data_IF_428675713478
#
_entry.id   IF_428675713478
#
_cell.length_a   1.000
_cell.length_b   1.000
_cell.length_c   1.000
_cell.angle_alpha   90.00
_cell.angle_beta   90.00
_cell.angle_gamma   90.00
#
_symmetry.space_group_name_H-M   'P 1'
#
loop_
_entity.id
_entity.type
_entity.pdbx_description
1 polymer ?
#
# COMPACT_ATOMS: atom_id res chain seq x y z
N UNK A 1 14.42 -11.35 -14.27
CA UNK A 1 14.04 -10.31 -14.87
C UNK A 1 12.93 -9.45 -15.01
N UNK A 2 12.92 -8.05 -15.14
CA UNK A 2 11.63 -7.53 -14.69
C UNK A 2 11.01 -6.69 -15.92
N UNK A 3 10.32 -6.91 -16.76
CA UNK A 3 9.77 -6.22 -17.82
C UNK A 3 8.63 -5.21 -17.60
N UNK A 4 8.77 -4.09 -17.75
CA UNK A 4 7.14 -3.14 -17.65
C UNK A 4 6.86 -2.69 -18.60
N UNK A 5 5.63 -3.07 -18.93
CA UNK A 5 4.73 -2.06 -20.31
C UNK A 5 3.90 -0.98 -19.69
N UNK A 6 4.40 0.01 -19.77
CA UNK A 6 3.38 1.31 -19.66
C UNK A 6 2.39 1.34 -20.44
N UNK A 7 1.03 1.76 -19.76
CA UNK A 7 -0.43 1.97 -20.11
C UNK A 7 -1.28 3.21 -19.76
N UNK A 8 -0.73 4.29 -21.05
CA UNK A 8 -1.23 5.63 -20.31
C UNK A 8 -2.79 5.77 -20.53
N UNK A 9 -3.37 6.35 -19.57
CA UNK A 9 -5.44 6.37 -19.48
C UNK A 9 -5.48 7.25 -18.07
N UNK A 10 -5.68 8.57 -18.67
CA UNK A 10 -5.58 9.81 -17.95
C UNK A 10 -7.27 9.48 -16.96
N UNK A 11 -8.44 8.79 -17.54
CA UNK A 11 -8.98 8.94 -16.39
C UNK A 11 -8.50 8.76 -14.81
N UNK A 12 -9.46 9.08 -14.06
CA UNK A 12 -8.88 9.15 -12.67
C UNK A 12 -9.53 7.57 -12.01
N UNK A 13 -10.79 6.84 -12.76
CA UNK A 13 -11.06 6.10 -12.04
C UNK A 13 -10.92 5.05 -13.39
N UNK A 14 -10.08 3.75 -13.03
CA UNK A 14 -9.70 3.00 -13.86
C UNK A 14 -10.40 1.81 -13.87
N UNK A 15 -11.34 1.12 -13.30
CA UNK A 15 -12.54 0.33 -12.97
C UNK A 15 -12.53 -0.23 -13.92
N UNK A 16 -13.55 0.14 -14.86
CA UNK A 16 -13.77 -0.68 -16.25
C UNK A 16 -12.61 -0.89 -17.47
N UNK A 17 -11.44 0.43 -17.41
CA UNK A 17 -10.73 -0.48 -18.11
C UNK A 17 -9.80 -1.92 -17.57
N UNK A 18 -9.31 -2.16 -16.09
CA UNK A 18 -9.01 -3.30 -14.97
C UNK A 18 -10.29 -4.04 -15.38
N UNK A 19 -11.28 -4.34 -15.67
CA UNK A 19 -12.12 -5.29 -15.84
C UNK A 19 -12.33 -5.89 -16.89
N UNK A 20 -11.64 -5.01 -18.05
CA UNK A 20 -11.58 -5.31 -19.83
C UNK A 20 -9.81 -6.39 -20.00
N UNK A 21 -8.91 -5.04 -19.22
CA UNK A 21 -7.70 -5.47 -19.05
C UNK A 21 -7.32 -7.20 -17.80
N UNK A 22 -7.93 -7.42 -17.10
CA UNK A 22 -7.34 -8.63 -16.48
C UNK A 22 -7.43 -9.57 -16.98
N UNK A 23 -9.08 -10.27 -17.68
CA UNK A 23 -9.10 -11.16 -17.93
C UNK A 23 -8.55 -11.19 -19.48
N UNK A 24 -7.81 -10.63 -20.34
CA UNK A 24 -6.95 -10.63 -21.21
C UNK A 24 -5.82 -10.92 -20.65
N UNK A 25 -5.16 -10.67 -19.40
CA UNK A 25 -3.80 -10.34 -19.34
C UNK A 25 -3.94 -11.86 -18.61
N UNK A 26 -4.45 -12.74 -17.82
CA UNK A 26 -4.34 -14.10 -16.91
C UNK A 26 -4.96 -14.93 -17.99
N UNK A 27 -5.11 -14.47 -19.63
CA UNK A 27 -4.94 -15.60 -20.80
C UNK A 27 -3.41 -15.77 -20.51
N UNK A 28 -2.44 -14.72 -21.03
CA UNK A 28 -1.07 -14.31 -20.92
C UNK A 28 -0.36 -15.03 -19.95
N UNK A 29 -0.81 -15.06 -18.86
CA UNK A 29 -0.11 -15.48 -17.30
C UNK A 29 0.07 -17.21 -17.51
N UNK A 30 -0.82 -17.67 -18.05
CA UNK A 30 -0.67 -18.84 -18.93
C UNK A 30 0.14 -19.28 -19.46
N UNK A 31 0.94 -18.12 -20.33
CA UNK A 31 1.93 -18.72 -20.99
C UNK A 31 3.09 -19.22 -20.51
N UNK A 32 4.14 -19.96 -20.62
CA UNK A 32 4.97 -20.65 -20.32
C UNK A 32 6.09 -19.42 -20.58
N UNK A 33 6.69 -19.17 -19.70
CA UNK A 33 7.83 -18.23 -19.35
C UNK A 33 7.81 -16.61 -18.47
N UNK A 34 6.22 -16.58 -17.93
CA UNK A 34 5.81 -15.33 -16.88
C UNK A 34 6.13 -16.30 -15.09
N UNK A 35 6.88 -15.62 -14.74
CA UNK A 35 6.68 -16.31 -13.35
C UNK A 35 5.50 -15.71 -12.78
N UNK A 36 5.50 -14.65 -12.92
CA UNK A 36 4.15 -13.47 -11.74
C UNK A 36 4.03 -12.18 -12.94
N UNK A 37 3.22 -11.90 -13.29
CA UNK A 37 2.11 -10.86 -13.81
C UNK A 37 1.06 -9.98 -12.71
N UNK A 38 1.96 -8.36 -12.85
CA UNK A 38 1.00 -7.56 -11.69
C UNK A 38 0.55 -6.46 -12.56
N UNK A 39 -0.37 -5.63 -12.08
CA UNK A 39 -0.50 -4.22 -11.84
C UNK A 39 -0.44 -3.30 -10.91
N UNK A 40 0.40 -2.18 -11.73
CA UNK A 40 0.60 -0.77 -10.83
C UNK A 40 -0.10 0.12 -11.44
N UNK A 41 -0.58 1.03 -10.22
CA UNK A 41 -1.27 2.32 -10.95
C UNK A 41 0.09 3.49 -10.53
N UNK A 42 -0.40 4.10 -11.28
CA UNK A 42 1.14 5.23 -10.97
C UNK A 42 0.96 6.70 -12.06
N UNK A 43 1.29 7.30 -11.23
CA UNK A 43 0.91 8.88 -11.84
C UNK A 43 2.18 9.86 -12.39
N UNK A 44 3.95 9.31 -12.26
CA UNK A 44 4.68 10.19 -12.54
C UNK A 44 4.64 10.28 -14.61
N UNK A 45 4.61 11.76 -15.10
CA UNK A 45 4.09 11.77 -16.40
C UNK A 45 3.09 11.63 -16.95
N UNK A 46 1.75 11.61 -15.97
CA UNK A 46 0.68 11.59 -16.45
C UNK A 46 0.26 10.32 -15.52
N UNK A 47 -1.36 9.71 -15.46
CA UNK A 47 -1.98 8.84 -15.06
C UNK A 47 -2.06 7.93 -15.97
N UNK A 48 -1.17 6.57 -15.56
CA UNK A 48 -1.64 5.18 -16.24
C UNK A 48 -1.44 4.05 -15.23
N UNK A 49 -1.17 2.79 -16.28
CA UNK A 49 -1.28 1.33 -15.54
C UNK A 49 0.49 1.05 -15.76
N UNK A 50 0.82 0.27 -15.47
CA UNK A 50 2.23 -0.27 -15.20
C UNK A 50 1.40 -1.82 -15.16
N UNK A 51 2.12 -2.56 -15.70
CA UNK A 51 2.04 -4.07 -16.22
C UNK A 51 3.32 -4.60 -16.18
N UNK A 52 3.54 -5.31 -15.06
CA UNK A 52 4.77 -5.72 -14.46
C UNK A 52 4.95 -7.41 -14.96
N UNK A 53 6.12 -7.35 -15.38
CA UNK A 53 6.31 -9.25 -15.87
C UNK A 53 7.56 -9.44 -15.08
N UNK A 54 7.42 -10.29 -13.87
CA UNK A 54 8.32 -11.18 -14.19
C UNK A 54 9.38 -12.35 -14.61
N UNK A 55 10.11 -12.72 -14.72
CA UNK A 55 10.59 -13.78 -15.97
C UNK A 55 11.60 -14.28 -15.73
N UNK A 56 12.66 -15.64 -15.74
CA UNK A 56 13.84 -15.96 -15.58
C UNK A 56 14.52 -15.53 -16.60
N UNK A 57 13.99 -16.08 -18.04
CA UNK A 57 14.62 -14.90 -19.13
C UNK A 57 14.13 -14.33 -19.71
N UNK A 58 15.03 -13.26 -21.07
CA UNK A 58 14.62 -11.60 -21.37
C UNK A 58 12.77 -12.79 -21.89
N UNK A 59 11.91 -11.39 -21.73
CA UNK A 59 10.58 -11.74 -22.62
C UNK A 59 10.83 -12.16 -24.16
N UNK A 60 10.31 -13.21 -24.07
CA UNK A 60 9.98 -13.42 -25.80
C UNK A 60 9.12 -12.71 -26.47
N UNK A 61 9.32 -12.36 -27.82
CA UNK A 61 8.57 -11.46 -28.27
C UNK A 61 6.91 -11.63 -28.40
N UNK A 62 6.79 -13.63 -28.72
CA UNK A 62 5.28 -13.47 -28.76
C UNK A 62 4.66 -12.91 -27.66
N UNK A 63 5.54 -13.47 -26.09
CA UNK A 63 4.64 -12.81 -25.22
C UNK A 63 4.81 -11.38 -24.88
N UNK A 64 5.72 -10.57 -25.39
CA UNK A 64 5.57 -9.36 -25.36
C UNK A 64 4.69 -9.00 -26.40
N UNK A 65 4.46 -9.12 -27.55
CA UNK A 65 3.21 -8.97 -28.40
C UNK A 65 1.21 -9.50 -28.02
N UNK A 66 1.89 -10.48 -27.10
CA UNK A 66 0.34 -10.70 -26.76
C UNK A 66 -0.08 -9.64 -25.69
N UNK A 67 1.09 -9.31 -24.93
CA UNK A 67 0.48 -8.12 -23.81
C UNK A 67 0.59 -6.74 -24.17
N UNK A 68 1.13 -6.74 -25.24
CA UNK A 68 0.56 -5.27 -26.41
C UNK A 68 -0.25 -5.35 -26.47
N UNK A 69 -0.95 -6.44 -27.40
CA UNK A 69 -2.38 -6.67 -28.05
C UNK A 69 -3.42 -6.57 -26.64
N UNK A 70 -3.65 -7.13 -25.59
CA UNK A 70 -4.26 -7.03 -24.45
C UNK A 70 -4.30 -5.87 -23.88
N UNK A 71 -3.42 -4.99 -23.99
CA UNK A 71 -3.36 -3.57 -23.12
C UNK A 71 -4.03 -2.75 -24.35
N UNK A 72 -4.07 -3.03 -25.77
CA UNK A 72 -4.50 -2.40 -26.75
C UNK A 72 -5.78 -2.49 -26.96
N UNK A 73 -6.31 -3.85 -27.22
CA UNK A 73 -7.78 -4.56 -26.83
C UNK A 73 -8.55 -3.59 -25.69
N UNK A 74 -7.75 -3.43 -24.56
CA UNK A 74 -8.58 -2.66 -23.54
C UNK A 74 -8.72 -1.31 -23.61
N UNK A 75 -7.89 -0.47 -24.40
CA UNK A 75 -7.51 1.00 -24.25
C UNK A 75 -8.80 1.09 -25.48
N UNK A 76 -8.92 0.45 -26.72
CA UNK A 76 -9.87 0.67 -27.76
C UNK A 76 -11.59 0.66 -27.48
N UNK A 77 -11.40 -0.73 -26.05
CA UNK A 77 -12.75 -0.76 -25.63
C UNK A 77 -12.46 0.58 -24.63
N UNK A 78 -12.36 1.01 -24.22
CA UNK A 78 -11.96 1.92 -22.81
C UNK A 78 -10.92 2.95 -22.92
N UNK A 79 -11.43 3.80 -24.01
CA UNK A 79 -10.02 4.87 -24.35
C UNK A 79 -10.69 5.84 -22.92
N UNK A 80 -9.53 6.38 -22.58
CA UNK A 80 -9.34 7.75 -21.85
C UNK A 80 -9.77 8.93 -22.30
N UNK A 81 -10.90 9.64 -22.03
CA UNK A 81 -11.38 11.13 -22.54
C UNK A 81 -11.05 12.41 -21.47
N UNK A 82 -10.24 11.89 -20.82
CA UNK A 82 -9.99 12.60 -19.81
C UNK A 82 -8.82 14.05 -20.34
N UNK A 83 -9.37 15.06 -20.85
CA UNK A 83 -7.77 15.92 -21.26
C UNK A 83 -7.22 16.96 -19.64
N UNK A 84 -5.78 16.50 -20.06
CA UNK A 84 -5.11 17.48 -18.81
C UNK A 84 -4.30 17.32 -19.69
N UNK A 85 -4.05 19.87 -18.72
CA UNK A 85 -3.12 20.51 -18.90
C UNK A 85 -1.29 19.98 -18.78
N UNK A 86 -0.91 19.50 -19.61
CA UNK A 86 0.73 19.41 -19.43
C UNK A 86 1.21 19.95 -18.53
N UNK A 87 0.74 20.79 -18.02
CA UNK A 87 1.92 22.09 -16.89
C UNK A 87 1.42 21.90 -15.61
N UNK A 88 -0.11 22.08 -15.87
CA UNK A 88 -0.81 21.47 -13.90
C UNK A 88 -0.16 20.13 -13.95
N UNK A 89 -0.54 19.10 -14.82
CA UNK A 89 0.24 17.93 -14.77
C UNK A 89 1.40 18.02 -14.03
N UNK A 90 2.06 18.51 -14.81
CA UNK A 90 3.46 18.38 -13.83
C UNK A 90 3.99 19.15 -12.28
N UNK A 91 3.29 19.56 -12.52
CA UNK A 91 3.05 20.79 -11.48
C UNK A 91 2.78 19.77 -10.05
N UNK A 92 1.84 18.95 -10.22
CA UNK A 92 1.02 17.87 -9.85
C UNK A 92 2.15 16.91 -9.24
N UNK A 93 2.80 16.91 -10.45
CA UNK A 93 3.89 15.15 -10.84
C UNK A 93 5.24 15.46 -10.16
N UNK A 94 5.81 17.01 -9.59
CA UNK A 94 6.30 17.46 -8.61
C UNK A 94 5.97 17.41 -7.42
N UNK A 95 4.44 17.75 -6.60
CA UNK A 95 4.07 17.84 -5.38
C UNK A 95 4.41 16.17 -5.18
N UNK A 96 3.72 15.11 -6.13
CA UNK A 96 3.63 13.70 -5.74
C UNK A 96 5.33 13.21 -5.53
N UNK A 97 5.88 13.47 -5.98
CA UNK A 97 7.37 12.91 -6.34
C UNK A 97 8.01 13.77 -5.29
N UNK A 98 7.62 14.89 -4.60
CA UNK A 98 8.58 15.40 -3.41
C UNK A 98 7.28 14.19 -2.03
N UNK A 99 5.83 13.93 -2.09
CA UNK A 99 5.55 13.75 -1.14
C UNK A 99 5.31 12.21 -0.89
N UNK A 100 6.15 11.42 -2.27
CA UNK A 100 6.11 10.28 -2.36
C UNK A 100 7.97 9.57 -2.22
N UNK A 101 8.99 10.83 -2.19
CA UNK A 101 9.87 10.66 -2.45
C UNK A 101 10.44 10.23 -3.96
N UNK A 102 9.73 9.89 -5.24
CA UNK A 102 9.86 9.99 -6.25
C UNK A 102 10.90 10.88 -7.47
N UNK A 103 12.03 10.67 -7.58
CA UNK A 103 12.64 11.68 -8.72
C UNK A 103 11.93 11.84 -9.98
N UNK A 104 11.90 12.74 -10.83
CA UNK A 104 11.51 12.59 -11.71
C UNK A 104 12.85 12.33 -13.13
N UNK A 105 12.05 12.31 -14.10
CA UNK A 105 11.42 13.32 -15.41
C UNK A 105 10.17 13.44 -14.97
N UNK A 106 9.66 14.62 -14.30
CA UNK A 106 8.06 14.88 -14.01
C UNK A 106 7.25 15.35 -15.05
N UNK A 107 8.03 15.93 -16.28
CA UNK A 107 7.46 15.80 -17.45
C UNK A 107 8.55 15.73 -18.79
N UNK A 108 7.62 15.18 -20.51
CA UNK A 108 6.50 15.73 -20.44
C UNK A 108 5.74 14.55 -20.00
N UNK A 109 4.49 15.41 -20.37
CA UNK A 109 3.18 13.76 -19.56
C UNK A 109 3.18 13.36 -20.75
N UNK A 110 3.21 12.08 -20.94
CA UNK A 110 3.27 10.54 -21.58
C UNK A 110 1.78 11.22 -22.59
N UNK A 111 1.96 10.62 -23.93
CA UNK A 111 0.28 11.04 -24.49
C UNK A 111 -0.60 9.78 -23.68
N UNK A 112 -1.74 10.40 -23.72
CA UNK A 112 -3.23 9.08 -23.25
C UNK A 112 -3.42 8.15 -24.67
N UNK A 113 -3.92 7.10 -23.79
CA UNK A 113 -4.15 6.22 -24.54
C UNK A 113 -3.39 5.32 -25.67
N UNK A 114 -2.07 5.52 -25.10
CA UNK A 114 -0.86 4.70 -25.32
C UNK A 114 -0.64 3.53 -24.56
N UNK A 115 0.92 2.92 -25.24
CA UNK A 115 1.05 1.76 -24.74
C UNK A 115 2.79 2.05 -24.66
N UNK A 116 3.97 1.92 -23.63
CA UNK A 116 5.14 2.07 -23.73
C UNK A 116 5.90 1.09 -22.67
N UNK A 117 7.11 0.56 -23.35
CA UNK A 117 8.10 -0.38 -22.69
C UNK A 117 8.65 0.74 -22.12
N UNK A 118 8.82 0.40 -20.69
CA UNK A 118 9.66 1.01 -20.05
C UNK A 118 11.10 0.54 -20.51
N UNK A 119 11.91 1.30 -20.24
CA UNK A 119 13.32 0.64 -21.11
C UNK A 119 14.32 0.47 -19.20
N UNK A 120 13.84 1.26 -18.43
CA UNK A 120 14.15 0.29 -16.73
C UNK A 120 13.10 0.26 -15.94
N UNK A 121 13.33 -0.27 -15.03
CA UNK A 121 12.18 -0.35 -13.78
C UNK A 121 12.19 0.80 -13.33
N UNK A 122 11.98 2.29 -13.48
CA UNK A 122 12.33 3.24 -13.03
C UNK A 122 11.75 3.08 -11.41
N UNK A 123 12.56 3.16 -10.14
CA UNK A 123 12.90 2.89 -8.94
C UNK A 123 11.10 3.99 -8.63
N UNK A 124 10.17 3.37 -8.58
CA UNK A 124 9.07 4.35 -7.69
C UNK A 124 8.92 3.90 -6.75
N UNK A 125 8.98 2.56 -5.78
CA UNK A 125 8.90 2.02 -4.94
C UNK A 125 9.90 2.84 -4.11
N UNK A 126 10.13 3.23 -3.31
CA UNK A 126 10.92 4.19 -2.65
C UNK A 126 11.07 2.71 -1.43
N UNK A 127 10.36 1.94 -1.10
CA UNK A 127 10.30 0.97 -0.42
C UNK A 127 11.39 -0.30 -0.68
N UNK A 128 11.21 -0.35 -2.11
CA UNK A 128 11.85 -1.61 -3.09
C UNK A 128 13.35 -1.48 -3.07
N UNK A 129 13.82 -2.14 -2.90
CA UNK A 129 15.44 -1.88 -3.48
C UNK A 129 16.16 -3.12 -4.13
N UNK A 130 15.62 -3.98 -3.83
CA UNK A 130 16.13 -5.35 -4.59
C UNK A 130 15.05 -6.24 -5.28
N UNK A 131 15.58 -6.49 -6.50
CA UNK A 131 15.08 -6.91 -7.10
C UNK A 131 14.09 -8.53 -7.02
N UNK A 132 14.84 -8.97 -6.04
CA UNK A 132 13.80 -10.10 -5.53
C UNK A 132 12.61 -9.21 -4.97
N UNK A 133 12.97 -8.73 -3.84
CA UNK A 133 11.83 -7.86 -3.00
C UNK A 133 10.52 -7.77 -4.05
N UNK A 134 11.17 -6.48 -5.00
CA UNK A 134 10.24 -6.35 -6.17
C UNK A 134 9.34 -7.95 -6.92
N UNK A 135 10.28 -9.15 -7.13
CA UNK A 135 9.78 -10.26 -7.40
C UNK A 135 8.51 -10.79 -6.74
N UNK A 136 8.80 -10.89 -5.28
CA UNK A 136 8.01 -11.67 -4.02
C UNK A 136 6.81 -10.28 -4.05
N UNK A 137 6.83 -9.12 -4.36
CA UNK A 137 5.90 -8.23 -4.13
C UNK A 137 4.81 -8.22 -5.45
N UNK A 138 5.35 -8.30 -6.75
CA UNK A 138 4.82 -8.99 -8.01
C UNK A 138 4.17 -10.34 -7.72
N UNK A 139 4.90 -11.54 -7.37
CA UNK A 139 4.25 -12.31 -6.93
C UNK A 139 2.77 -12.16 -6.05
N UNK A 140 2.78 -11.64 -5.15
CA UNK A 140 1.76 -11.20 -4.23
C UNK A 140 0.71 -10.42 -4.55
N UNK A 141 0.79 -9.36 -5.29
CA UNK A 141 -0.06 -8.75 -5.81
C UNK A 141 -0.53 -9.75 -7.26
N UNK A 142 0.22 -10.16 -7.76
CA UNK A 142 -0.37 -11.31 -9.27
C UNK A 142 -1.62 -11.87 -8.61
N UNK A 143 -1.01 -12.82 -6.98
CA UNK A 143 -2.05 -13.62 -6.65
C UNK A 143 -3.34 -13.35 -5.89
N UNK A 144 -3.72 -11.48 -5.97
CA UNK A 144 -4.64 -10.83 -5.36
C UNK A 144 -5.55 -10.29 -6.60
N UNK A 145 -4.81 -10.86 -7.74
CA UNK A 145 -6.15 -9.77 -8.90
C UNK A 145 -7.12 -11.19 -9.27
N UNK A 146 -7.40 -12.05 -8.50
CA UNK A 146 -8.42 -12.63 -8.55
C UNK A 146 -9.82 -11.93 -7.60
N UNK A 147 -9.17 -11.47 -6.67
CA UNK A 147 -10.13 -10.62 -5.40
C UNK A 147 -10.11 -9.38 -6.21
N UNK A 148 -9.45 -9.21 -6.50
CA UNK A 148 -9.13 -7.41 -7.25
C UNK A 148 -10.46 -7.44 -8.28
N UNK A 149 -10.36 -8.32 -9.35
CA UNK A 149 -11.20 -8.67 -10.17
C UNK A 149 -12.71 -8.53 -9.73
N UNK A 150 -13.44 -9.55 -8.82
CA UNK A 150 -14.43 -9.83 -8.02
C UNK A 150 -14.94 -8.45 -7.24
N UNK A 151 -13.90 -7.96 -6.41
CA UNK A 151 -14.25 -6.36 -6.03
C UNK A 151 -14.45 -5.55 -6.99
N UNK A 152 -13.65 -5.46 -8.33
CA UNK A 152 -14.19 -4.55 -9.25
C UNK A 152 -15.65 -5.08 -10.18
N UNK A 153 -16.10 -5.90 -10.09
CA UNK A 153 -17.96 -6.12 -10.39
C UNK A 153 -18.59 -5.39 -8.94
N UNK A 154 -18.09 -5.29 -7.86
CA UNK A 154 -19.45 -4.84 -6.74
C UNK A 154 -19.46 -2.89 -7.04
N UNK A 155 -20.62 -2.83 -6.38
CA UNK A 155 -21.00 -1.60 -6.43
C UNK A 155 -20.20 -1.15 -5.33
N UNK A 156 -19.63 0.21 -5.01
CA UNK A 156 -18.66 0.58 -4.46
C UNK A 156 -19.37 0.59 -2.93
N UNK A 157 -19.99 0.49 -2.34
CA UNK A 157 -20.45 0.59 -0.60
C UNK A 157 -19.85 -1.21 -0.51
N UNK A 158 -20.16 -2.21 -1.06
CA UNK A 158 -19.79 -3.85 -0.98
C UNK A 158 -18.32 -3.70 -1.34
N UNK A 159 -17.65 -2.86 -2.52
CA UNK A 159 -16.12 -2.71 -2.40
C UNK A 159 -15.47 -2.77 -1.30
N UNK A 160 -16.44 -1.40 -0.70
CA UNK A 160 -15.45 -0.76 0.83
C UNK A 160 -15.29 -2.03 1.51
N UNK A 161 -16.39 -2.97 2.04
CA UNK A 161 -16.84 -3.60 2.45
C UNK A 161 -15.39 -4.81 2.22
N UNK A 162 -15.07 -5.07 0.58
CA UNK A 162 -14.06 -6.26 0.56
C UNK A 162 -12.65 -5.04 1.12
N UNK A 163 -12.53 -4.17 0.95
CA UNK A 163 -11.47 -3.94 1.01
C UNK A 163 -11.45 -3.50 2.81
N UNK A 164 -12.31 -3.26 3.57
CA UNK A 164 -12.13 -3.38 4.77
C UNK A 164 -11.89 -5.34 5.15
N UNK A 165 -12.40 -6.18 4.39
CA UNK A 165 -12.30 -7.62 4.93
C UNK A 165 -10.57 -7.68 4.53
N UNK A 166 -9.81 -7.32 3.57
CA UNK A 166 -8.28 -7.44 3.18
C UNK A 166 -7.77 -6.68 4.10
N UNK A 167 -7.95 -5.83 4.56
CA UNK A 167 -7.55 -4.50 5.95
C UNK A 167 -7.42 -5.54 6.59
N UNK A 168 -8.51 -5.85 7.43
CA UNK A 168 -8.62 -7.07 8.61
C UNK A 168 -8.35 -8.43 8.64
N UNK A 169 -7.94 -8.74 7.43
CA UNK A 169 -7.25 -10.47 7.28
C UNK A 169 -6.06 -10.22 7.84
N UNK A 170 -5.21 -9.34 6.69
CA UNK A 170 -3.89 -8.61 7.54
C UNK A 170 -4.12 -8.57 8.69
N UNK A 171 -4.66 -7.27 9.41
CA UNK A 171 -4.42 -6.82 11.01
C UNK A 171 -4.42 -8.02 11.75
N UNK A 172 -5.14 -9.24 11.70
CA UNK A 172 -5.29 -10.41 12.53
C UNK A 172 -4.15 -11.02 12.31
N UNK A 173 -3.34 -11.42 11.33
CA UNK A 173 -2.33 -12.16 10.94
C UNK A 173 -0.72 -11.25 11.68
N UNK A 174 -1.37 -9.89 12.87
CA UNK A 174 -0.46 -9.16 12.91
C UNK A 174 0.50 -10.22 14.55
N UNK A 175 1.86 -10.37 14.46
CA UNK A 175 2.48 -11.79 15.49
C UNK A 175 2.28 -11.07 16.90
N UNK A 176 1.82 -11.99 17.80
CA UNK A 176 1.41 -11.41 18.81
C UNK A 176 0.22 -10.61 19.73
N UNK A 177 -0.69 -10.82 19.30
CA UNK A 177 -2.08 -9.76 19.78
C UNK A 177 -2.92 -10.03 18.53
N UNK A 178 -2.66 -10.45 17.34
CA UNK A 178 -3.81 -10.27 16.25
C UNK A 178 -4.05 -8.86 15.97
N UNK A 179 -5.42 -8.81 15.59
CA UNK A 179 -6.13 -7.38 15.17
C UNK A 179 -6.16 -5.89 16.12
N UNK A 180 -6.29 -6.98 17.44
CA UNK A 180 -5.54 -5.88 18.74
C UNK A 180 -4.36 -5.05 18.70
N UNK A 181 -3.73 -5.35 18.21
CA UNK A 181 -2.20 -4.90 17.46
C UNK A 181 -2.13 -4.67 16.49
N UNK A 182 -2.30 -4.98 15.54
CA UNK A 182 -2.50 -5.17 13.83
C UNK A 182 -2.87 -3.84 13.45
N UNK A 183 -4.29 -3.34 13.87
CA UNK A 183 -5.29 -2.57 13.92
C UNK A 183 -3.76 -1.12 13.90
N UNK A 184 -2.60 -1.30 14.62
CA UNK A 184 -2.04 0.11 14.66
C UNK A 184 -0.90 0.75 13.62
N UNK A 185 -0.87 -0.14 12.76
CA UNK A 185 -0.54 -0.21 11.05
C UNK A 185 -1.43 0.87 10.73
N UNK A 186 -2.48 0.84 10.48
CA UNK A 186 -3.48 1.15 9.64
C UNK A 186 -3.84 2.92 10.72
N UNK A 187 -3.23 2.75 11.97
CA UNK A 187 -3.93 3.98 12.60
C UNK A 187 -2.73 4.95 12.70
N UNK A 188 -1.34 4.41 12.80
CA UNK A 188 -0.47 5.00 11.97
C UNK A 188 -0.47 5.78 10.67
N UNK A 189 -1.18 5.46 9.70
CA UNK A 189 -1.28 5.60 8.20
C UNK A 189 -2.10 6.65 8.42
N UNK A 190 -3.26 6.47 9.06
CA UNK A 190 -4.44 7.60 8.81
C UNK A 190 -4.03 8.87 9.89
N UNK A 191 -3.44 8.56 11.02
CA UNK A 191 -3.00 9.78 11.58
C UNK A 191 -2.00 10.34 11.14
N UNK A 192 -0.93 10.12 10.50
CA UNK A 192 0.52 10.58 9.82
C UNK A 192 -0.46 11.44 8.36
N UNK A 193 -1.29 10.63 7.62
CA UNK A 193 -2.29 11.22 6.88
C UNK A 193 -2.76 12.60 7.13
N UNK A 194 -2.89 12.93 8.12
CA UNK A 194 -3.91 14.39 8.75
C UNK A 194 -3.13 14.75 9.40
N UNK A 195 -2.07 14.46 9.84
CA UNK A 195 -1.16 15.35 10.44
C UNK A 195 -0.36 16.15 9.72
N UNK A 196 -0.52 16.01 8.50
CA UNK A 196 0.29 16.37 6.62
C UNK A 196 -1.27 17.04 6.42
N UNK A 197 -2.21 17.27 6.90
CA UNK A 197 -3.41 17.70 5.72
C UNK A 197 -3.55 19.01 6.42
N UNK A 198 -3.83 19.99 5.93
CA UNK A 198 -4.21 21.44 6.43
C UNK A 198 -5.75 21.35 6.82
N UNK A 199 -6.47 20.57 6.04
CA UNK A 199 -7.53 20.42 6.56
C UNK A 199 -7.95 19.24 7.78
N UNK A 200 -7.42 18.61 8.64
CA UNK A 200 -7.21 17.76 9.05
C UNK A 200 -7.88 17.36 10.09
N UNK A 201 -8.42 18.85 10.97
CA UNK A 201 -9.91 18.74 11.70
C UNK A 201 -11.08 18.38 11.50
N UNK A 202 -11.22 19.23 9.94
CA UNK A 202 -12.58 18.67 9.74
C UNK A 202 -12.97 17.55 9.31
N UNK A 203 -11.46 16.43 8.40
CA UNK A 203 -11.43 15.72 8.12
C UNK A 203 -11.72 14.41 8.64
N UNK A 204 -10.62 14.69 10.28
CA UNK A 204 -11.35 13.75 11.15
C UNK A 204 -13.13 14.04 11.93
N UNK A 205 -13.69 14.96 11.74
CA UNK A 205 -14.90 15.36 12.32
C UNK A 205 -16.19 14.48 11.35
N UNK A 206 -15.86 14.28 10.24
CA UNK A 206 -16.49 14.53 8.89
C UNK A 206 -15.93 12.67 9.33
N UNK A 207 -15.00 12.21 9.57
CA UNK A 207 -15.00 10.46 9.88
C UNK A 207 -15.90 9.81 10.76
N UNK A 208 -15.21 10.76 11.86
CA UNK A 208 -15.92 10.71 13.09
C UNK A 208 -17.13 10.48 13.25
N UNK A 209 -18.28 11.26 12.38
CA UNK A 209 -19.95 11.26 12.40
C UNK A 209 -19.97 10.26 11.28
N UNK A 210 -19.70 9.83 10.42
CA UNK A 210 -19.82 9.00 9.84
C UNK A 210 -19.49 7.77 10.34
N UNK A 211 -18.76 7.75 10.79
CA UNK A 211 -18.23 6.28 12.00
C UNK A 211 -19.26 6.18 13.18
N UNK A 212 -19.62 7.02 13.43
CA UNK A 212 -21.10 7.15 14.41
C UNK A 212 -21.80 6.38 13.71
N UNK A 213 -22.62 7.24 12.46
CA UNK A 213 -23.50 6.86 12.03
C UNK A 213 -23.82 5.52 11.48
N UNK A 214 -22.34 5.11 11.16
CA UNK A 214 -22.08 3.60 10.74
C UNK A 214 -21.63 2.63 12.22
N UNK A 215 -21.82 2.54 13.05
CA UNK A 215 -20.79 1.90 14.34
C UNK A 215 -21.63 0.69 14.83
N UNK A 216 -23.34 0.70 14.64
CA UNK A 216 -24.02 -0.60 14.76
C UNK A 216 -23.74 -1.88 13.56
N UNK A 217 -24.19 -1.41 12.52
CA UNK A 217 -23.73 -1.81 11.23
C UNK A 217 -22.16 -2.39 11.37
N UNK A 218 -21.30 -1.78 11.34
CA UNK A 218 -19.68 -2.11 11.00
C UNK A 218 -19.52 -3.34 12.85
N UNK A 219 -20.22 -2.69 13.88
CA UNK A 219 -19.72 -3.86 14.90
C UNK A 219 -20.54 -4.96 14.33
N UNK A 220 -21.76 -5.30 14.11
CA UNK A 220 -22.66 -6.82 13.21
C UNK A 220 -21.67 -7.00 12.80
N UNK A 221 -21.39 -6.50 11.64
CA UNK A 221 -19.94 -6.94 10.34
C UNK A 221 -18.97 -7.53 11.27
N UNK A 222 -18.37 -7.28 12.26
CA UNK A 222 -17.46 -7.54 12.58
C UNK A 222 -17.52 -8.83 13.28
N UNK A 223 -18.43 -8.56 14.24
CA UNK A 223 -19.61 -9.25 15.58
C UNK A 223 -19.94 -11.08 14.36
N UNK A 224 -20.16 -10.64 13.18
CA UNK A 224 -20.89 -11.91 12.23
C UNK A 224 -19.17 -12.90 11.70
N UNK A 225 -18.44 -11.74 11.46
CA UNK A 225 -16.88 -12.81 10.60
C UNK A 225 -16.43 -12.92 12.00
N UNK A 226 -16.46 -13.31 13.24
CA UNK A 226 -16.39 -14.15 14.33
C UNK A 226 -17.06 -15.63 14.34
N UNK A 227 -18.16 -15.42 13.96
CA UNK A 227 -19.34 -16.66 14.20
C UNK A 227 -19.42 -17.22 13.04
N UNK A 228 -19.61 -16.58 11.90
CA UNK A 228 -19.69 -17.23 10.47
C UNK A 228 -18.98 -17.29 9.57
N UNK A 229 -18.68 -17.97 9.11
CA UNK A 229 -17.51 -18.12 7.82
C UNK A 229 -17.80 -16.96 6.51
N UNK A 230 -17.00 -16.06 6.29
CA UNK A 230 -17.46 -15.47 4.86
C UNK A 230 -16.18 -16.11 4.20
N UNK A 231 -16.99 -16.39 2.67
CA UNK A 231 -15.69 -16.73 1.78
C UNK A 231 -15.13 -16.08 1.35
N UNK A 232 -15.27 -14.12 1.51
CA UNK A 232 -14.13 -13.59 0.54
C UNK A 232 -13.42 -13.07 1.93
N UNK A 233 -13.68 -12.95 2.93
CA UNK A 233 -12.91 -12.72 4.38
C UNK A 233 -11.70 -14.34 4.33
N UNK A 234 -12.21 -15.08 4.08
CA UNK A 234 -11.23 -16.80 4.33
C UNK A 234 -10.45 -16.80 3.10
N UNK A 235 -10.45 -16.15 1.70
CA UNK A 235 -9.64 -16.24 0.77
C UNK A 235 -8.40 -14.59 1.01
N UNK A 236 -8.97 -13.49 1.48
CA UNK A 236 -8.24 -12.71 2.07
C UNK A 236 -6.91 -13.28 3.30
N UNK A 237 -7.95 -14.31 4.22
CA UNK A 237 -7.10 -14.32 4.87
C UNK A 237 -6.10 -16.06 4.20
N UNK A 238 -6.10 -16.40 3.22
CA UNK A 238 -5.41 -17.39 3.00
C UNK A 238 -4.30 -16.65 2.34
N UNK A 239 -4.65 -15.55 1.40
CA UNK A 239 -3.67 -14.68 0.81
C UNK A 239 -2.78 -14.38 1.64
N UNK A 240 -3.15 -13.34 3.14
CA UNK A 240 -2.36 -13.18 3.81
C UNK A 240 -1.59 -14.74 4.72
N UNK A 241 -1.93 -16.32 5.05
CA UNK A 241 -1.12 -16.61 4.73
C UNK A 241 -0.13 -17.06 4.10
N UNK A 242 -0.72 -17.13 2.94
CA UNK A 242 0.17 -17.53 1.71
C UNK A 242 1.50 -16.62 1.67
N UNK A 243 1.43 -15.28 1.84
CA UNK A 243 2.33 -14.19 2.13
C UNK A 243 3.24 -14.17 3.56
N UNK A 244 3.06 -15.09 4.23
CA UNK A 244 3.54 -14.99 5.15
C UNK A 244 5.00 -15.01 5.11
N UNK A 245 5.16 -16.44 4.70
CA UNK A 245 6.50 -17.37 4.59
C UNK A 245 7.59 -16.31 3.76
N UNK A 246 7.29 -15.63 2.30
CA UNK A 246 8.05 -14.94 1.60
C UNK A 246 8.47 -13.77 2.36
N UNK A 247 7.51 -13.14 2.95
CA UNK A 247 7.69 -12.07 3.33
C UNK A 247 8.72 -12.12 4.63
N UNK A 248 8.51 -12.69 5.12
CA UNK A 248 9.30 -13.12 6.57
C UNK A 248 11.10 -13.51 6.56
N UNK A 249 11.26 -14.51 5.00
CA UNK A 249 12.05 -14.64 4.45
C UNK A 249 12.96 -13.61 4.19
N UNK A 250 12.43 -12.47 3.32
CA UNK A 250 13.32 -11.10 2.94
C UNK A 250 13.62 -10.49 4.11
N UNK A 251 12.47 -10.63 5.72
CA UNK A 251 12.83 -9.97 6.69
C UNK A 251 13.65 -10.72 7.09
N UNK A 252 14.01 -11.79 7.30
CA UNK A 252 15.41 -12.13 8.34
C UNK A 252 16.42 -12.56 7.46
N UNK A 253 16.38 -11.87 6.05
CA UNK A 253 17.51 -11.59 4.78
C UNK A 253 18.08 -10.03 4.95
N UNK A 254 17.03 -9.18 5.90
CA UNK A 254 17.51 -7.72 6.11
C UNK A 254 17.31 -7.01 4.75
N UNK A 255 16.23 -7.89 3.85
CA UNK A 255 15.69 -7.03 2.60
C UNK A 255 14.63 -6.37 2.58
N UNK A 256 13.57 -6.20 3.57
CA UNK A 256 12.78 -5.37 4.53
C UNK A 256 13.13 -5.33 5.83
N UNK A 257 12.72 -4.11 5.71
CA UNK A 257 13.38 -3.56 7.70
C UNK A 257 11.95 -2.83 7.93
N UNK A 258 12.25 -3.13 9.19
CA UNK A 258 11.03 -2.36 10.11
C UNK A 258 10.90 -0.81 9.86
N UNK A 259 12.25 -0.01 9.76
CA UNK A 259 12.16 1.23 9.45
C UNK A 259 13.04 1.73 8.08
N UNK A 260 12.74 2.45 7.82
CA UNK A 260 13.15 3.68 6.28
C UNK A 260 14.99 3.11 6.11
N UNK A 261 15.39 2.83 5.16
CA UNK A 261 16.16 2.54 4.94
C UNK A 261 17.11 4.05 4.53
N UNK A 262 18.49 4.00 5.30
CA UNK A 262 19.21 5.41 5.41
C UNK A 262 19.23 6.13 3.73
N UNK A 263 19.63 5.30 2.54
CA UNK A 263 19.48 6.14 1.53
C UNK A 263 17.93 6.86 1.00
N UNK A 264 16.69 6.69 1.75
CA UNK A 264 15.53 7.48 1.79
C UNK A 264 15.94 8.49 2.10
N UNK A 265 16.85 8.89 3.39
CA UNK A 265 16.58 10.45 4.30
C UNK A 265 18.09 11.03 3.41
N UNK A 266 18.81 10.15 2.28
CA UNK A 266 19.71 10.71 1.71
C UNK A 266 19.02 11.40 0.10
N UNK A 267 17.73 10.70 -0.36
CA UNK A 267 17.21 10.75 -1.39
C UNK A 267 16.38 11.99 -1.07
N UNK A 268 15.51 12.24 0.45
CA UNK A 268 15.03 13.12 0.58
C UNK A 268 15.96 14.27 0.96
N UNK A 269 16.94 14.28 1.22
CA UNK A 269 17.92 15.79 1.60
C UNK A 269 18.36 16.38 0.23
N UNK A 270 18.76 15.18 -0.83
CA UNK A 270 18.90 15.63 -2.14
C UNK A 270 17.32 16.07 -3.12
N UNK A 271 16.50 15.67 -2.68
CA UNK A 271 15.52 16.32 -3.22
C UNK A 271 14.82 17.76 -2.31
N UNK A 272 15.58 18.58 -1.47
CA UNK A 272 15.51 19.25 -0.61
C UNK A 272 15.50 19.25 1.11
N UNK A 273 15.89 19.97 1.54
CA UNK A 273 16.53 20.29 2.96
C UNK A 273 14.97 20.12 4.15
N UNK A 274 13.77 20.85 3.61
CA UNK A 274 12.43 20.53 4.30
C UNK A 274 12.03 19.00 3.85
N UNK A 275 12.19 18.47 2.65
CA UNK A 275 12.06 16.75 2.52
C UNK A 275 13.00 16.06 3.36
N UNK A 276 14.36 16.66 3.32
CA UNK A 276 15.25 15.80 4.54
C UNK A 276 14.71 15.58 6.09
N UNK A 277 14.28 17.02 6.71
CA UNK A 277 13.43 16.96 7.79
C UNK A 277 12.36 15.80 7.69
N UNK A 278 11.44 16.48 6.98
CA UNK A 278 9.97 15.67 6.99
C UNK A 278 10.55 14.06 7.14
N UNK A 279 11.24 13.30 6.29
CA UNK A 279 11.64 11.76 5.96
C UNK A 279 12.97 11.53 7.47
N UNK A 280 13.72 12.21 7.56
CA UNK A 280 14.33 11.88 8.58
C UNK A 280 14.20 11.14 9.70
N UNK A 281 13.14 11.73 10.57
CA UNK A 281 12.27 10.88 11.94
C UNK A 281 13.14 11.63 12.76
N UNK A 282 14.00 12.86 12.57
CA UNK A 282 14.57 14.05 13.64
C UNK A 282 13.29 14.49 15.06
N UNK A 283 14.03 14.71 16.29
CA UNK A 283 13.19 16.02 17.31
C UNK A 283 12.64 17.07 16.24
N UNK A 284 13.49 17.39 15.37
CA UNK A 284 13.12 18.62 14.38
C UNK A 284 11.75 18.91 13.64
N UNK A 285 11.27 17.37 13.50
CA UNK A 285 10.18 16.86 12.62
C UNK A 285 8.57 16.92 13.60
N UNK A 286 7.47 17.24 13.50
CA UNK A 286 6.66 17.08 13.92
C UNK A 286 6.00 16.50 13.55
N UNK A 287 5.34 15.66 14.65
CA UNK A 287 4.47 13.97 14.96
C UNK A 287 2.54 14.22 14.89
N UNK A 288 2.22 13.48 14.69
CA UNK A 288 0.77 12.93 15.23
C UNK A 288 0.68 12.95 16.52
N UNK A 289 -0.36 13.03 17.33
CA UNK A 289 -0.49 12.15 18.93
C UNK A 289 -0.65 10.95 19.02
N UNK A 290 -0.81 10.13 17.64
CA UNK A 290 -0.24 8.48 17.85
C UNK A 290 1.78 8.53 18.14
N UNK A 291 1.76 8.97 17.06
CA UNK A 291 3.06 8.71 16.93
C UNK A 291 4.46 9.35 17.86
N UNK A 292 3.78 10.41 18.33
CA UNK A 292 4.43 11.04 19.61
C UNK A 292 4.59 10.23 20.86
N UNK A 293 3.41 9.21 21.35
CA UNK A 293 3.60 8.22 21.68
C UNK A 293 4.42 7.36 21.40
N UNK A 294 3.84 7.02 20.43
CA UNK A 294 4.46 5.69 19.64
C UNK A 294 6.29 5.56 19.57
N UNK A 295 6.64 6.86 19.23
CA UNK A 295 8.38 7.11 19.36
C UNK A 295 9.07 6.86 20.87
N UNK A 296 8.41 6.32 21.95
CA UNK A 296 8.66 6.52 23.11
C UNK A 296 9.23 5.29 23.51
N UNK A 297 8.56 4.09 22.55
CA UNK A 297 8.99 2.74 22.62
C UNK A 297 10.15 2.24 22.00
N UNK A 298 10.83 1.22 22.07
CA UNK A 298 11.85 0.64 21.60
C UNK A 298 11.51 -0.23 20.36
N UNK A 299 11.38 0.35 19.34
CA UNK A 299 11.18 -0.91 18.60
C UNK A 299 12.78 -1.88 18.44
N UNK A 300 13.24 -1.83 18.79
CA UNK A 300 14.50 -3.04 18.44
C UNK A 300 14.16 -4.24 19.57
N UNK A 301 13.34 -4.13 20.62
CA UNK A 301 12.93 -4.69 21.88
C UNK A 301 11.77 -5.53 21.91
N UNK A 302 10.14 -4.51 20.51
CA UNK A 302 9.31 -4.61 20.54
C UNK A 302 9.09 -5.45 20.01
N UNK A 303 8.46 -7.57 20.69
CA UNK A 303 9.34 -8.53 19.64
C UNK A 303 9.83 -9.09 18.84
N UNK A 304 9.47 -9.60 17.57
CA UNK A 304 10.03 -10.13 16.38
C UNK A 304 10.28 -9.13 15.82
N UNK A 305 11.31 -8.58 15.53
CA UNK A 305 11.73 -7.57 14.64
C UNK A 305 11.92 -7.86 13.12
N UNK A 306 11.64 -9.35 12.92
CA UNK A 306 11.84 -9.76 11.43
C UNK A 306 9.75 -9.88 10.83
N UNK A 307 9.28 -10.27 12.08
CA UNK A 307 7.73 -10.84 11.94
C UNK A 307 7.09 -9.24 11.98
N UNK A 308 7.50 -8.31 12.39
CA UNK A 308 7.53 -7.09 12.42
C UNK A 308 7.16 -5.99 10.74
N UNK A 309 9.09 -6.50 10.54
CA UNK A 309 9.24 -5.84 9.21
C UNK A 309 8.74 -7.13 7.77
N UNK A 310 8.12 -8.61 8.26
CA UNK A 310 7.34 -8.58 7.37
C UNK A 310 6.06 -8.20 7.13
N UNK A 311 5.62 -7.79 8.51
CA UNK A 311 3.90 -7.57 7.93
C UNK A 311 4.15 -6.19 7.59
N UNK A 312 4.99 -5.14 8.02
CA UNK A 312 5.32 -4.02 7.49
C UNK A 312 5.43 -4.06 5.55
N UNK A 313 6.25 -5.13 4.99
CA UNK A 313 6.18 -5.15 4.03
C UNK A 313 4.28 -5.63 3.23
N UNK A 314 4.48 -6.62 3.89
CA UNK A 314 2.12 -7.25 3.21
C UNK A 314 1.47 -5.97 3.42
N UNK A 315 1.58 -5.57 4.19
CA UNK A 315 0.64 -3.76 4.24
C UNK A 315 0.73 -3.01 3.21
N UNK A 316 2.08 -2.94 2.77
CA UNK A 316 2.37 -1.75 1.50
C UNK A 316 2.02 -2.29 0.39
N UNK A 317 2.09 -3.86 0.22
CA UNK A 317 1.55 -4.68 -0.80
C UNK A 317 0.13 -4.63 -0.79
N UNK A 318 -0.59 -4.78 -0.06
CA UNK A 318 -1.89 -4.63 0.47
C UNK A 318 -2.44 -3.21 -0.08
N UNK A 319 -1.63 -1.64 0.39
CA UNK A 319 -2.50 -0.93 -0.11
C UNK A 319 -1.71 -0.85 -1.34
N UNK A 320 -1.30 -1.10 -1.98
CA UNK A 320 -1.00 -1.14 -4.02
C UNK A 320 -2.34 -1.84 -4.38
N UNK A 321 -2.86 -3.07 -3.66
CA UNK A 321 -3.37 -4.13 -3.87
C UNK A 321 -5.29 -3.61 -3.76
N UNK A 322 -5.60 -2.38 -2.77
CA UNK A 322 -6.39 -1.59 -2.68
C UNK A 322 -6.54 -0.57 -4.02
N UNK A 323 -5.22 0.25 -4.34
CA UNK A 323 -5.75 1.04 -5.09
C UNK A 323 -5.99 0.54 -6.23
N UNK A 324 -6.10 -0.89 -6.82
CA UNK A 324 -6.22 -1.52 -7.38
C UNK A 324 -8.06 -2.21 -7.82
N UNK A 325 -8.52 -2.16 -6.82
CA UNK A 325 -9.68 -2.22 -6.45
C UNK A 325 -10.35 -0.97 -6.66
N UNK A 326 -9.66 0.15 -7.12
CA UNK A 326 -10.49 1.21 -7.38
C UNK A 326 -10.75 1.89 -6.19
N UNK A 327 -10.15 2.08 -5.05
CA UNK A 327 -10.10 2.24 -3.68
C UNK A 327 -9.44 3.73 -4.01
N UNK A 328 -9.86 4.82 -3.74
CA UNK A 328 -9.41 6.18 -3.82
C UNK A 328 -8.20 6.50 -2.26
N UNK A 329 -6.72 7.28 -2.14
CA UNK A 329 -6.40 7.13 -1.09
C UNK A 329 -6.96 7.80 0.15
N UNK A 330 -7.87 8.86 -0.07
CA UNK A 330 -9.00 9.42 0.76
C UNK A 330 -9.77 7.98 1.35
N UNK A 331 -9.85 7.58 0.77
CA UNK A 331 -10.81 6.27 0.83
C UNK A 331 -10.34 5.04 1.75
N UNK A 332 -9.33 4.79 1.28
CA UNK A 332 -8.08 4.02 2.19
C UNK A 332 -8.27 4.73 3.48
N UNK A 333 -7.72 5.66 3.75
CA UNK A 333 -7.25 6.38 5.14
C UNK A 333 -9.08 6.01 5.71
N UNK A 334 -10.04 6.75 4.95
CA UNK A 334 -11.58 6.40 6.00
C UNK A 334 -11.73 5.06 6.61
N UNK A 335 -11.46 4.21 5.81
CA UNK A 335 -11.47 2.60 5.79
C UNK A 335 -10.63 2.24 6.88
N UNK A 336 -9.22 2.76 7.12
CA UNK A 336 -8.33 2.51 8.10
C UNK A 336 -8.77 3.05 9.48
N UNK A 337 -9.62 4.29 9.29
CA UNK A 337 -9.97 4.82 10.60
C UNK A 337 -11.14 3.98 10.71
N UNK A 338 -12.30 3.59 10.45
CA UNK A 338 -12.90 2.77 10.13
C UNK A 338 -12.52 0.99 10.95
N UNK A 339 -11.76 0.71 10.59
CA UNK A 339 -11.34 -0.72 11.09
C UNK A 339 -10.49 -0.33 12.28
N UNK A 340 -9.81 1.03 12.81
CA UNK A 340 -9.06 1.10 13.82
C UNK A 340 -10.18 1.61 15.05
N UNK A 341 -11.73 2.38 14.66
CA UNK A 341 -12.25 2.19 16.03
C UNK A 341 -13.03 1.34 15.95
N UNK A 342 -13.72 0.42 15.10
CA UNK A 342 -14.01 -1.00 15.41
C UNK A 342 -13.57 -1.96 16.23
N UNK A 343 -12.01 -2.10 15.75
CA UNK A 343 -11.41 -2.77 17.04
C UNK A 343 -11.03 -2.40 17.95
N UNK A 344 -11.24 -0.67 18.64
CA UNK A 344 -11.13 -0.37 19.64
C UNK A 344 -12.15 -0.59 20.46
N UNK A 345 -13.90 -0.50 19.70
CA UNK A 345 -14.74 -0.80 19.99
C UNK A 345 -15.10 -2.24 20.96
N UNK A 346 -14.66 -3.09 19.93
CA UNK A 346 -14.55 -4.51 20.41
C UNK A 346 -13.59 -5.38 21.67
N UNK A 347 -12.20 -4.14 21.36
CA UNK A 347 -11.34 -4.49 22.56
C UNK A 347 -11.71 -3.51 23.97
N UNK A 348 -11.31 -4.03 24.71
CA UNK A 348 -11.77 -3.57 25.75
C UNK A 348 -10.02 -2.49 26.17
N UNK A 349 -9.43 -2.09 25.25
CA UNK A 349 -7.92 -1.81 25.16
C UNK A 349 -7.90 -0.49 23.94
N UNK A 350 -7.60 0.75 23.94
CA UNK A 350 -7.39 1.66 23.03
C UNK A 350 -6.01 1.61 22.63
N UNK A 351 -5.44 2.54 21.84
CA UNK A 351 -4.02 2.79 21.47
C UNK A 351 -3.58 2.93 22.29
N UNK A 352 -3.85 4.35 22.94
CA UNK A 352 -3.65 5.20 23.70
C UNK A 352 -3.34 4.41 25.39
N UNK A 353 -3.69 3.27 25.63
CA UNK A 353 -3.69 1.86 26.83
C UNK A 353 -2.25 0.99 26.23
N UNK A 354 -2.13 0.88 24.88
CA UNK A 354 -1.34 -0.15 24.72
C UNK A 354 -0.19 0.47 24.66
N UNK A 355 0.16 1.53 23.79
CA UNK A 355 1.45 2.26 23.61
C UNK A 355 1.82 2.27 25.36
N UNK A 356 1.19 2.98 26.12
CA UNK A 356 1.27 3.60 27.29
C UNK A 356 1.57 2.22 28.49
N UNK A 357 1.33 1.28 28.33
CA UNK A 357 1.45 -0.42 28.73
C UNK A 357 2.75 -0.67 28.23
N UNK A 358 3.37 -0.50 27.01
CA UNK A 358 4.31 -0.64 26.05
C UNK A 358 5.76 -0.16 26.87
N UNK A 359 5.30 1.55 27.38
CA UNK A 359 6.13 1.95 27.52
C UNK A 359 6.21 1.66 28.98
N UNK A 360 5.29 1.79 29.78
CA UNK A 360 5.59 0.63 31.08
C UNK A 360 6.49 -0.50 31.48
N UNK A 361 6.27 -1.51 30.43
CA UNK A 361 7.22 -2.42 30.51
C UNK A 361 8.60 -2.34 30.21
N UNK A 362 9.08 -1.47 29.00
CA UNK A 362 9.76 -1.25 28.56
C UNK A 362 10.66 -0.07 29.90
N UNK A 363 10.18 0.60 30.71
CA UNK A 363 10.46 0.79 31.80
C UNK A 363 11.63 0.04 32.88
N UNK A 364 11.29 -0.91 32.86
CA UNK A 364 11.43 -2.33 33.47
C UNK A 364 12.76 -3.07 32.69
N UNK A 365 13.22 -2.48 31.65
CA UNK A 365 14.54 -2.83 31.01
C UNK A 365 15.58 -2.00 30.75
N UNK A 366 16.41 -1.71 31.63
CA UNK A 366 17.48 -0.34 31.92
C UNK A 366 18.15 -0.27 30.61
N UNK A 367 18.20 -1.66 29.57
CA UNK A 367 19.29 -1.04 28.64
C UNK A 367 18.31 -0.60 27.21
N UNK A 368 16.57 -0.78 27.65
CA UNK A 368 15.78 -0.03 26.63
C UNK A 368 15.88 1.30 26.23
N UNK A 369 15.17 2.25 24.85
CA UNK A 369 15.91 3.05 24.59
C UNK A 369 14.85 3.48 23.47
N UNK A 370 13.89 4.90 23.51
CA UNK A 370 13.44 4.92 22.21
C UNK A 370 13.97 5.00 21.06
N UNK A 371 13.69 4.20 20.09
CA UNK A 371 14.85 4.28 18.84
C UNK A 371 14.39 5.22 17.84
N UNK A 372 13.60 6.32 17.83
CA UNK A 372 13.62 7.34 17.39
C UNK A 372 13.88 8.48 18.33
N UNK A 373 14.71 9.35 17.53
CA UNK A 373 15.14 9.67 16.70
C UNK A 373 15.87 8.12 15.79
N UNK A 374 16.30 7.82 15.06
CA UNK A 374 17.01 6.93 15.02
C UNK A 374 18.30 6.99 15.08
N UNK A 375 19.11 6.35 16.06
CA UNK A 375 20.64 6.40 16.76
C UNK A 375 20.66 4.99 16.10
N UNK A 376 20.76 4.46 14.52
CA UNK A 376 21.29 3.21 13.84
C UNK A 376 22.60 3.55 13.34
N UNK A 377 23.65 2.52 13.57
CA UNK A 377 24.45 2.19 12.68
C UNK A 377 24.18 1.40 11.35
#
# INVERSE_FOLDING_TARGET
MISTLRLNHHDDRKRELLLDLLPLLREMERVSGIDALWIQRHWLRGPHLRINMSTAAPLQEDIRLGIEEAARLALERRPSTREIDPQEWEKTSISLGQAELVPGPYGPVAKDNTIEWEQQPVGTDTFVRDLEVLKVKGALISQSLPMVQEALTQQHDRRSVIALYAMLALAKAYPDGGAAHGYLAYLSHWKEFLHWNPASERIEEVWAKSYENQREPIAALFKSLGNQPDPMLERWEGWVSAAWDPALDLARRGLVLPYPHADRLELAKSMGEQLGRRWGGGDDRKYSDFHTEFRKLDFTKLGDSDAFSAFRFLINCQFDILTLMDIHPVERYTLAYFLSRAVEDQEATTWKTLVAGGVARQALDPSAAPTLPWRGE
#
